data_IF_327242292065
#
_entry.id   IF_327242292065
#
_cell.length_a   1.000
_cell.length_b   1.000
_cell.length_c   1.000
_cell.angle_alpha   90.00
_cell.angle_beta   90.00
_cell.angle_gamma   90.00
#
_symmetry.space_group_name_H-M   'P 1'
#
loop_
_entity.id
_entity.type
_entity.pdbx_description
1 polymer ?
#
# COMPACT_ATOMS: atom_id res chain seq x y z
N UNK A 1 16.19 -13.43 6.39
CA UNK A 1 16.73 -13.34 7.59
C UNK A 1 17.55 -14.70 6.91
N UNK A 2 19.15 -14.65 7.07
CA UNK A 2 19.71 -15.59 7.15
C UNK A 2 19.52 -16.99 7.81
N UNK A 3 20.21 -18.25 7.55
CA UNK A 3 19.35 -19.38 7.98
C UNK A 3 20.79 -19.46 9.52
N UNK A 4 21.50 -18.99 10.01
CA UNK A 4 22.11 -18.91 10.54
C UNK A 4 21.86 -17.99 12.16
N UNK A 5 21.05 -16.66 11.38
CA UNK A 5 20.47 -15.90 12.48
C UNK A 5 19.15 -16.77 12.69
N UNK A 6 18.48 -17.66 11.89
CA UNK A 6 17.36 -18.08 12.50
C UNK A 6 17.47 -18.96 13.76
N UNK A 7 18.45 -20.12 13.71
CA UNK A 7 18.98 -20.57 15.12
C UNK A 7 19.11 -20.17 16.29
N UNK A 8 19.84 -18.17 16.25
CA UNK A 8 20.19 -17.57 17.15
C UNK A 8 18.76 -17.23 17.41
N UNK A 9 17.47 -16.24 16.71
CA UNK A 9 16.57 -16.19 17.09
C UNK A 9 15.62 -17.46 17.36
N UNK A 10 15.71 -18.71 17.55
CA UNK A 10 15.40 -20.03 17.96
C UNK A 10 15.28 -19.62 19.66
N UNK A 11 17.01 -19.93 19.49
CA UNK A 11 17.58 -20.17 20.81
C UNK A 11 17.13 -19.00 22.10
N UNK A 12 17.23 -17.21 21.45
CA UNK A 12 16.22 -16.38 22.30
C UNK A 12 15.00 -16.58 22.70
N UNK A 13 14.38 -17.33 21.59
CA UNK A 13 12.76 -17.60 21.91
C UNK A 13 12.23 -18.58 22.56
N UNK A 14 13.01 -19.59 22.84
CA UNK A 14 13.59 -20.64 23.55
C UNK A 14 13.59 -19.98 25.19
N UNK A 15 15.07 -19.75 25.41
CA UNK A 15 15.68 -19.62 26.24
C UNK A 15 15.62 -18.28 27.53
N UNK A 16 14.55 -17.28 26.59
CA UNK A 16 14.04 -15.96 27.00
C UNK A 16 15.52 -15.08 27.39
N UNK A 17 16.84 -15.55 27.29
CA UNK A 17 17.78 -14.50 27.56
C UNK A 17 18.91 -14.29 26.25
N UNK A 18 19.02 -13.33 26.46
CA UNK A 18 20.07 -12.36 25.49
C UNK A 18 21.43 -12.24 26.50
N UNK A 19 22.46 -12.37 25.19
CA UNK A 19 24.51 -12.43 25.70
C UNK A 19 24.15 -11.02 25.06
N UNK A 20 25.06 -9.95 25.54
CA UNK A 20 25.92 -8.79 24.58
C UNK A 20 27.04 -8.88 24.20
N UNK A 21 27.16 -8.52 23.27
CA UNK A 21 28.22 -8.24 22.29
C UNK A 21 29.14 -8.18 22.52
N UNK A 22 30.36 -9.11 23.01
CA UNK A 22 31.55 -9.59 23.92
C UNK A 22 30.96 -10.08 25.11
N UNK A 23 30.13 -9.88 25.51
CA UNK A 23 29.80 -11.05 27.02
C UNK A 23 29.55 -12.25 26.80
N UNK A 24 29.53 -12.94 27.84
CA UNK A 24 29.30 -14.16 28.39
C UNK A 24 28.21 -14.48 29.32
N UNK A 25 27.72 -13.37 29.96
CA UNK A 25 26.72 -13.51 30.98
C UNK A 25 25.39 -13.26 30.56
N UNK A 26 24.52 -14.45 30.50
CA UNK A 26 22.95 -13.99 30.05
C UNK A 26 22.59 -13.08 30.91
N UNK A 27 21.30 -12.75 29.81
CA UNK A 27 20.79 -11.64 30.88
C UNK A 27 18.85 -11.92 30.26
N UNK A 28 18.59 -12.28 31.57
CA UNK A 28 17.10 -12.72 31.16
C UNK A 28 15.72 -11.67 30.46
N UNK A 29 15.16 -11.75 29.74
CA UNK A 29 14.05 -10.53 29.09
C UNK A 29 12.98 -11.00 29.16
N UNK A 30 12.11 -10.02 29.05
CA UNK A 30 10.83 -10.37 29.36
C UNK A 30 10.01 -9.78 28.29
N UNK A 31 9.21 -10.60 26.85
CA UNK A 31 9.40 -9.70 25.91
C UNK A 31 8.15 -10.16 25.52
N UNK A 32 6.95 -9.57 24.11
CA UNK A 32 6.14 -9.79 23.49
C UNK A 32 6.85 -10.03 22.01
N UNK A 33 6.73 -10.70 21.80
CA UNK A 33 7.54 -10.94 19.88
C UNK A 33 5.91 -10.78 19.34
N UNK A 34 6.04 -9.77 18.02
CA UNK A 34 5.64 -9.63 16.79
C UNK A 34 6.14 -9.73 15.88
N UNK A 35 5.81 -10.52 14.90
CA UNK A 35 6.82 -10.74 13.26
C UNK A 35 5.75 -10.42 12.38
N UNK A 36 6.16 -10.32 11.32
CA UNK A 36 5.59 -9.54 10.26
C UNK A 36 5.92 -9.91 8.89
N UNK A 37 5.71 -10.51 7.95
CA UNK A 37 6.21 -11.06 6.79
C UNK A 37 4.92 -10.87 5.66
N UNK A 38 5.63 -10.80 4.45
CA UNK A 38 5.34 -10.88 3.01
C UNK A 38 4.97 -11.61 2.03
N UNK A 39 5.80 -12.67 3.00
CA UNK A 39 6.39 -13.99 2.24
C UNK A 39 5.83 -15.25 2.64
N UNK A 40 5.73 -15.99 1.93
CA UNK A 40 5.14 -17.62 2.35
C UNK A 40 5.43 -18.01 3.19
N UNK A 41 5.67 -17.86 4.34
CA UNK A 41 6.89 -18.76 5.21
C UNK A 41 6.87 -20.73 5.02
N UNK A 42 5.77 -21.28 4.68
CA UNK A 42 5.14 -22.43 5.17
C UNK A 42 5.85 -23.37 3.48
N UNK A 43 6.03 -22.30 2.55
CA UNK A 43 6.88 -22.86 1.41
C UNK A 43 8.55 -22.74 1.26
N UNK A 44 8.78 -21.59 2.36
CA UNK A 44 10.32 -21.28 2.66
C UNK A 44 10.58 -22.45 3.76
N UNK A 45 9.68 -22.79 4.32
CA UNK A 45 10.16 -24.70 5.31
C UNK A 45 10.58 -25.91 4.12
N UNK A 46 9.23 -25.76 3.56
CA UNK A 46 9.52 -26.78 2.25
C UNK A 46 10.60 -26.82 1.18
N UNK A 47 11.09 -25.77 1.16
CA UNK A 47 11.95 -25.08 0.16
C UNK A 47 13.38 -25.57 1.31
N UNK A 48 13.24 -25.39 2.70
CA UNK A 48 14.79 -25.41 3.31
C UNK A 48 15.48 -23.88 3.87
N UNK A 49 14.62 -23.05 2.92
CA UNK A 49 15.66 -21.90 3.29
C UNK A 49 14.93 -21.07 4.67
N UNK A 50 14.06 -21.57 4.98
CA UNK A 50 13.46 -21.28 6.85
C UNK A 50 13.31 -22.34 7.62
N UNK A 51 13.72 -22.83 8.85
CA UNK A 51 13.52 -23.62 9.77
C UNK A 51 12.18 -23.70 10.32
N UNK A 52 11.72 -25.04 10.23
CA UNK A 52 10.61 -25.45 10.38
C UNK A 52 10.24 -25.26 12.39
N UNK A 53 11.18 -25.60 13.16
CA UNK A 53 11.06 -25.14 14.20
C UNK A 53 11.12 -23.45 15.15
N UNK A 54 12.01 -22.89 14.37
CA UNK A 54 11.57 -21.19 14.37
C UNK A 54 9.84 -20.83 13.76
N UNK A 55 9.55 -21.56 12.66
CA UNK A 55 8.22 -21.13 12.44
C UNK A 55 7.16 -21.56 12.98
N UNK A 56 7.21 -22.98 13.56
CA UNK A 56 6.08 -23.23 14.45
C UNK A 56 6.18 -22.36 16.14
N UNK A 57 7.38 -21.60 16.53
CA UNK A 57 7.92 -20.99 17.23
C UNK A 57 7.08 -19.61 17.54
N UNK A 58 7.30 -18.95 16.08
CA UNK A 58 6.62 -17.86 15.26
C UNK A 58 5.12 -17.61 15.25
N UNK A 59 4.76 -19.12 14.97
CA UNK A 59 2.95 -19.09 14.12
C UNK A 59 1.89 -19.60 15.18
N UNK A 60 2.17 -19.25 16.10
CA UNK A 60 1.22 -19.57 17.32
C UNK A 60 -0.10 -19.02 17.25
N UNK A 61 -0.06 -17.87 16.58
CA UNK A 61 -1.48 -16.50 16.80
C UNK A 61 -0.89 -16.03 15.20
N UNK A 62 -1.65 -16.78 14.08
CA UNK A 62 -1.55 -15.80 12.64
C UNK A 62 -2.34 -15.10 12.86
N UNK A 63 -2.13 -14.12 11.82
CA UNK A 63 -2.78 -13.14 11.27
C UNK A 63 -2.31 -12.62 10.27
N UNK A 64 -3.50 -12.61 9.29
CA UNK A 64 -3.54 -12.48 8.02
C UNK A 64 -4.32 -11.28 8.00
N UNK A 65 -3.39 -9.83 7.43
CA UNK A 65 -3.85 -8.63 7.15
C UNK A 65 -4.13 -8.83 5.28
N UNK A 66 -5.59 -8.69 4.74
CA UNK A 66 -5.90 -9.13 3.30
C UNK A 66 -5.35 -7.52 2.87
N UNK A 67 -5.50 -7.35 1.16
CA UNK A 67 -4.85 -6.43 0.61
C UNK A 67 -6.25 -5.26 0.16
N UNK A 68 -5.96 -4.06 0.14
CA UNK A 68 -6.59 -3.29 0.54
C UNK A 68 -7.55 -3.46 -0.57
N UNK A 69 -7.65 -4.06 -1.39
CA UNK A 69 -8.40 -4.38 -2.86
C UNK A 69 -9.47 -5.35 -2.13
N UNK A 70 -9.58 -6.27 -1.30
CA UNK A 70 -10.30 -7.09 -0.45
C UNK A 70 -10.99 -6.65 0.52
N UNK A 71 -10.67 -5.28 0.99
CA UNK A 71 -11.51 -4.47 2.00
C UNK A 71 -11.95 -3.15 1.52
N UNK A 72 -12.41 -2.45 0.73
CA UNK A 72 -12.69 -1.65 -0.39
C UNK A 72 -13.55 -0.40 0.63
N UNK A 73 -14.50 -1.59 0.98
CA UNK A 73 -14.93 -0.58 2.20
C UNK A 73 -14.42 0.09 3.12
N UNK A 74 -13.09 -0.26 3.56
CA UNK A 74 -12.60 0.73 4.59
C UNK A 74 -12.08 1.51 4.05
N UNK A 75 -12.11 2.00 2.85
CA UNK A 75 -11.60 3.28 2.10
C UNK A 75 -12.14 4.44 2.68
N UNK A 76 -13.13 4.89 2.28
CA UNK A 76 -14.37 6.08 2.73
C UNK A 76 -13.34 6.33 4.21
N UNK A 77 -13.15 5.87 5.05
CA UNK A 77 -12.86 5.74 6.44
C UNK A 77 -11.53 5.99 6.70
N UNK A 78 -10.56 5.78 5.85
CA UNK A 78 -9.02 5.41 5.84
C UNK A 78 -8.62 7.35 4.95
N UNK A 79 -9.64 7.43 4.12
CA UNK A 79 -9.55 8.68 3.06
C UNK A 79 -9.76 9.79 4.34
N UNK A 80 -11.06 9.48 4.36
CA UNK A 80 -11.89 10.53 5.64
C UNK A 80 -11.06 10.95 6.71
N UNK A 81 -10.26 10.02 6.92
CA UNK A 81 -8.79 10.33 8.40
C UNK A 81 -8.00 11.07 8.06
N UNK A 82 -7.90 11.63 6.90
CA UNK A 82 -6.38 12.00 6.09
C UNK A 82 -6.59 12.67 5.28
N UNK A 83 -7.54 13.72 4.65
CA UNK A 83 -8.05 14.41 3.43
C UNK A 83 -9.18 15.35 4.43
N UNK A 84 -8.76 16.41 3.31
CA UNK A 84 -10.03 17.41 3.51
C UNK A 84 -11.56 17.32 2.34
N UNK A 85 -12.29 17.79 2.50
CA UNK A 85 -13.50 16.90 1.73
C UNK A 85 -13.00 16.54 0.08
N UNK A 86 -13.85 15.51 -0.36
CA UNK A 86 -13.82 14.48 -1.13
C UNK A 86 -15.18 15.08 -2.12
N UNK A 87 -15.04 14.95 -3.72
CA UNK A 87 -16.33 15.45 -4.44
C UNK A 87 -16.58 13.69 -4.75
N UNK A 88 -17.59 13.11 -4.58
CA UNK A 88 -18.45 11.78 -4.89
C UNK A 88 -17.91 10.87 -6.17
N UNK A 89 -17.46 11.56 -7.30
CA UNK A 89 -16.54 11.03 -8.25
C UNK A 89 -15.65 11.10 -8.11
N UNK A 90 -14.69 11.70 -7.39
CA UNK A 90 -13.15 11.34 -7.10
C UNK A 90 -13.16 10.19 -5.70
N UNK A 91 -14.01 10.22 -4.73
CA UNK A 91 -14.26 9.39 -4.13
C UNK A 91 -14.79 7.27 -4.59
N UNK A 92 -15.44 7.76 -5.67
CA UNK A 92 -16.02 6.64 -6.38
C UNK A 92 -14.77 6.50 -7.09
N UNK A 93 -14.08 7.09 -7.66
CA UNK A 93 -12.52 6.52 -8.40
C UNK A 93 -11.66 6.08 -7.57
N UNK A 94 -11.51 6.49 -6.24
CA UNK A 94 -10.36 6.00 -5.30
C UNK A 94 -10.64 4.82 -5.05
N UNK A 95 -12.36 4.45 -4.46
CA UNK A 95 -12.70 3.13 -4.27
C UNK A 95 -12.50 2.21 -5.14
N UNK A 96 -12.78 2.29 -6.43
CA UNK A 96 -13.08 1.55 -7.35
C UNK A 96 -11.11 1.60 -7.46
N UNK A 97 -10.50 1.83 -7.72
CA UNK A 97 -9.16 1.63 -7.74
C UNK A 97 -8.42 0.24 -6.52
N UNK A 98 -7.96 -0.57 -7.25
CA UNK A 98 -7.73 -1.89 -6.64
C UNK A 98 -5.91 -1.84 -5.45
N UNK A 99 -5.57 -0.44 -5.68
CA UNK A 99 -4.53 -0.37 -4.99
C UNK A 99 -3.27 -1.18 -4.71
N UNK A 100 -2.35 -1.37 -5.87
CA UNK A 100 -1.44 -2.59 -5.35
C UNK A 100 -0.21 -2.33 -4.74
N UNK A 101 0.24 -1.16 -4.58
CA UNK A 101 1.12 -0.65 -3.64
C UNK A 101 0.25 -1.04 -1.82
N UNK A 102 -0.94 -0.92 -2.18
CA UNK A 102 -1.96 -1.10 -0.30
C UNK A 102 -1.78 0.22 -0.12
N UNK A 103 -2.20 -0.16 1.42
CA UNK A 103 -1.88 1.41 2.49
C UNK A 103 -0.51 2.27 2.23
N UNK A 104 0.12 1.60 1.91
CA UNK A 104 1.37 2.78 1.61
C UNK A 104 1.37 3.74 0.25
N UNK A 105 0.72 3.37 -0.90
CA UNK A 105 0.22 3.61 -1.71
C UNK A 105 -0.70 4.55 -1.66
N UNK A 106 -1.66 4.53 -1.14
CA UNK A 106 -2.62 4.84 -0.56
C UNK A 106 -2.51 6.33 0.02
N UNK A 107 -1.83 6.48 0.99
CA UNK A 107 -0.92 7.38 1.83
C UNK A 107 -0.09 8.63 1.10
N UNK A 108 0.57 8.17 0.03
CA UNK A 108 1.31 8.71 -0.82
C UNK A 108 0.31 9.18 -1.77
N UNK A 109 -0.36 8.92 -2.56
CA UNK A 109 -1.82 10.05 -3.34
C UNK A 109 -2.02 10.65 -2.20
N UNK A 110 -3.05 10.43 -1.42
CA UNK A 110 -3.40 11.27 -0.17
C UNK A 110 -2.28 12.54 -0.21
N UNK A 111 -1.31 12.25 0.29
CA UNK A 111 -0.38 13.15 0.61
C UNK A 111 -0.17 14.22 -0.46
N UNK A 112 -0.01 13.65 -2.06
CA UNK A 112 0.29 14.33 -3.26
C UNK A 112 -1.09 14.96 -3.32
N UNK A 113 -2.55 14.69 -2.95
CA UNK A 113 -3.32 15.21 -3.50
C UNK A 113 -3.80 16.71 -2.32
N UNK A 114 -3.28 16.29 -0.80
CA UNK A 114 -3.36 17.08 0.17
C UNK A 114 -2.29 18.60 -0.26
N UNK A 115 -1.48 18.53 -0.96
CA UNK A 115 -0.39 19.02 -1.46
C UNK A 115 -0.32 19.69 -3.49
N UNK A 116 -1.46 19.41 -4.18
CA UNK A 116 -1.89 20.04 -5.24
C UNK A 116 -3.22 20.31 -5.28
N UNK A 117 -4.39 19.80 -4.48
CA UNK A 117 -5.56 20.41 -4.62
C UNK A 117 -5.53 22.29 -4.17
N UNK A 118 -6.46 22.55 -5.23
CA UNK A 118 -6.16 23.99 -4.99
C UNK A 118 -7.81 24.63 -3.58
N UNK A 119 -8.18 23.62 -4.08
CA UNK A 119 -9.54 24.33 -3.43
C UNK A 119 -9.50 22.98 -2.29
N UNK A 120 -10.63 23.71 -1.62
CA UNK A 120 -11.43 22.87 -0.37
C UNK A 120 -11.64 21.25 -0.04
N UNK A 121 -11.75 21.21 -1.73
CA UNK A 121 -12.74 19.47 -2.03
C UNK A 121 -11.54 19.15 -2.63
N UNK A 122 -11.02 18.04 -2.98
CA UNK A 122 -10.13 17.28 -4.09
C UNK A 122 -11.70 16.79 -4.89
N UNK A 123 -11.14 17.25 -6.53
CA UNK A 123 -12.13 16.82 -7.50
C UNK A 123 -11.30 15.80 -8.28
N UNK A 124 -12.26 15.01 -9.05
CA UNK A 124 -11.56 14.02 -9.74
C UNK A 124 -10.75 14.49 -10.72
N UNK A 125 -10.19 16.20 -11.39
CA UNK A 125 -9.56 16.26 -12.31
C UNK A 125 -8.03 16.47 -11.40
N UNK A 126 -7.56 16.57 -10.16
CA UNK A 126 -6.73 16.55 -9.42
C UNK A 126 -6.22 14.88 -8.80
N UNK A 127 -6.94 14.05 -9.10
CA UNK A 127 -6.37 12.78 -8.59
C UNK A 127 -5.05 12.88 -9.94
N UNK A 128 -4.15 11.41 -9.99
CA UNK A 128 -3.26 11.17 -10.90
C UNK A 128 -4.31 10.39 -11.64
N UNK A 129 -3.75 10.46 -13.12
CA UNK A 129 -3.79 10.03 -14.35
C UNK A 129 -3.92 8.46 -14.24
N UNK A 130 -3.22 7.70 -13.74
CA UNK A 130 -2.77 6.25 -13.95
C UNK A 130 -4.03 6.00 -12.71
N UNK A 131 -4.65 6.61 -11.61
CA UNK A 131 -5.70 6.19 -10.81
C UNK A 131 -7.12 6.31 -11.39
N UNK A 132 -7.24 7.10 -12.46
CA UNK A 132 -8.38 7.79 -13.00
C UNK A 132 -8.61 6.35 -14.55
N UNK A 133 -7.44 6.29 -15.03
CA UNK A 133 -7.43 5.16 -16.39
C UNK A 133 -7.55 3.98 -15.61
N UNK A 134 -7.43 3.18 -13.91
CA UNK A 134 -7.65 1.81 -14.08
C UNK A 134 -8.63 1.95 -13.23
N UNK A 135 -9.36 2.71 -12.76
CA UNK A 135 -10.61 2.95 -11.64
C UNK A 135 -11.84 2.33 -12.82
N UNK A 136 -11.28 2.67 -13.87
CA UNK A 136 -12.68 2.39 -14.65
C UNK A 136 -12.46 0.71 -15.39
N UNK A 137 -13.10 0.04 -16.15
CA UNK A 137 -13.30 -1.17 -16.21
C UNK A 137 -12.30 -1.41 -16.99
N UNK A 138 -11.46 -2.52 -16.53
CA UNK A 138 -9.82 -2.50 -16.71
C UNK A 138 -9.38 -2.80 -18.57
N UNK A 139 -8.51 -2.24 -18.71
CA UNK A 139 -8.11 -2.00 -20.28
C UNK A 139 -8.10 -3.21 -20.84
N UNK A 140 -8.37 -4.54 -20.36
CA UNK A 140 -8.51 -5.87 -21.04
C UNK A 140 -10.02 -6.14 -21.87
N UNK A 141 -10.79 -4.82 -21.35
CA UNK A 141 -11.94 -4.69 -22.20
C UNK A 141 -12.03 -3.31 -23.27
N UNK A 142 -10.96 -2.78 -23.27
CA UNK A 142 -11.15 -1.60 -24.41
C UNK A 142 -10.20 -1.69 -25.57
N UNK A 143 -10.86 -1.52 -26.63
CA UNK A 143 -10.30 -1.47 -28.42
C UNK A 143 -8.52 -0.56 -27.86
N UNK A 144 -8.17 -0.51 -28.70
CA UNK A 144 -6.76 0.13 -28.71
C UNK A 144 -7.62 1.46 -29.03
N UNK A 145 -8.20 1.86 -30.31
CA UNK A 145 -9.15 3.15 -30.63
C UNK A 145 -9.63 4.01 -29.70
N UNK A 146 -10.15 3.18 -28.90
CA UNK A 146 -11.04 3.77 -27.45
C UNK A 146 -10.35 4.18 -26.37
N UNK A 147 -9.14 3.22 -25.85
CA UNK A 147 -8.11 4.30 -25.61
C UNK A 147 -7.59 5.45 -25.57
N UNK A 148 -7.42 5.79 -27.19
CA UNK A 148 -6.38 6.22 -28.22
C UNK A 148 -7.57 7.83 -27.97
N UNK A 149 -8.78 7.53 -28.34
CA UNK A 149 -10.03 8.44 -28.20
C UNK A 149 -10.08 9.19 -27.14
N UNK A 150 -10.33 8.65 -25.50
CA UNK A 150 -9.70 8.53 -24.49
C UNK A 150 -8.87 9.43 -23.73
N UNK A 151 -7.85 9.29 -24.54
CA UNK A 151 -6.53 9.98 -24.27
C UNK A 151 -6.20 11.42 -24.92
N UNK A 152 -6.85 11.18 -26.11
CA UNK A 152 -7.18 12.21 -27.03
C UNK A 152 -7.90 13.60 -26.18
N UNK A 153 -9.00 12.71 -25.78
CA UNK A 153 -10.33 13.94 -25.48
C UNK A 153 -9.39 14.73 -24.12
N UNK A 154 -8.87 13.90 -23.26
CA UNK A 154 -8.05 14.19 -21.95
C UNK A 154 -7.03 15.28 -22.67
N UNK A 155 -6.04 15.17 -23.07
CA UNK A 155 -5.22 15.76 -24.02
C UNK A 155 -5.72 17.33 -24.21
N UNK A 156 -6.80 17.16 -24.93
CA UNK A 156 -7.50 18.39 -25.41
C UNK A 156 -8.67 19.30 -24.16
N UNK A 157 -9.10 18.39 -23.35
CA UNK A 157 -9.64 19.32 -22.30
C UNK A 157 -8.13 19.78 -20.95
N UNK A 158 -7.12 19.78 -21.20
CA UNK A 158 -6.08 19.82 -20.38
C UNK A 158 -5.64 20.94 -21.03
N UNK A 159 -5.04 20.99 -22.66
CA UNK A 159 -4.98 22.31 -23.18
C UNK A 159 -6.04 23.23 -23.37
N UNK A 160 -7.06 23.29 -23.29
CA UNK A 160 -8.49 23.78 -23.20
C UNK A 160 -8.20 24.65 -22.29
N UNK A 161 -8.31 24.43 -20.78
CA UNK A 161 -8.04 24.92 -19.40
C UNK A 161 -6.76 25.53 -19.20
N UNK A 162 -5.47 25.22 -19.88
CA UNK A 162 -4.60 25.93 -20.13
C UNK A 162 -4.87 26.99 -20.89
N UNK A 163 -5.09 26.73 -21.76
CA UNK A 163 -5.43 27.99 -22.98
C UNK A 163 -6.22 29.46 -22.28
N UNK A 164 -7.55 28.76 -21.79
CA UNK A 164 -8.30 30.15 -20.79
C UNK A 164 -7.71 30.41 -19.68
N UNK A 165 -6.91 29.88 -19.17
CA UNK A 165 -6.01 30.83 -17.54
C UNK A 165 -4.66 31.37 -18.32
N UNK A 166 -4.38 31.27 -19.44
CA UNK A 166 -3.58 32.39 -19.90
C UNK A 166 -3.99 33.45 -20.85
N UNK A 167 -5.16 33.58 -21.32
CA UNK A 167 -6.29 34.35 -21.74
C UNK A 167 -6.89 35.49 -20.33
N UNK A 168 -7.29 34.96 -19.24
CA UNK A 168 -7.16 35.59 -18.10
C UNK A 168 -6.43 36.72 -17.35
N UNK A 169 -4.99 35.91 -18.16
CA UNK A 169 -3.64 36.42 -17.23
C UNK A 169 -3.39 38.43 -18.32
N UNK A 170 -4.15 38.46 -19.79
CA UNK A 170 -3.59 39.73 -20.48
C UNK A 170 -4.72 40.53 -20.05
#
# INVERSE_FOLDING_TARGET
MPYDLQSKLLRVLQEIVVERIGGTKPIPIDIRVICATNKNIEQMVEEGTFREDLYYRLNIIPIELPPLRKRKEDLPALIGKSMRGVSPEALQTLTSYDWPGNVREMKNIIEYLENIAEGEIIQLSDLPDHIVMRSGKGFEDWSLDEIVEDYEKRVLSSMVKKGATLEEKN
#
